data_IF_121821124200
#
_entry.id   IF_121821124200
#
_cell.length_a   1.000
_cell.length_b   1.000
_cell.length_c   1.000
_cell.angle_alpha   90.00
_cell.angle_beta   90.00
_cell.angle_gamma   90.00
#
_symmetry.space_group_name_H-M   'P 1'
#
loop_
_entity.id
_entity.type
_entity.pdbx_description
1 polymer ?
#
# COMPACT_ATOMS: atom_id res chain seq x y z
N UNK A 1 -5.94 47.72 -11.96
CA UNK A 1 -7.57 46.95 -11.23
C UNK A 1 -6.83 45.90 -10.34
N UNK A 2 -7.21 45.57 -9.05
CA UNK A 2 -6.54 44.03 -8.61
C UNK A 2 -7.51 43.02 -9.94
N UNK A 3 -6.78 41.96 -10.02
CA UNK A 3 -7.81 40.59 -10.07
C UNK A 3 -8.82 40.32 -9.40
N UNK A 4 -9.86 40.33 -10.19
CA UNK A 4 -11.31 39.47 -9.15
C UNK A 4 -10.49 38.88 -8.42
N UNK A 5 -10.87 38.85 -7.13
CA UNK A 5 -10.69 37.71 -5.98
C UNK A 5 -11.75 36.56 -6.43
N UNK A 6 -11.68 35.66 -7.10
CA UNK A 6 -12.47 34.52 -7.13
C UNK A 6 -12.55 33.85 -6.17
N UNK A 7 -13.96 34.07 -5.13
CA UNK A 7 -14.78 34.30 -4.22
C UNK A 7 -15.10 32.68 -3.99
N UNK A 8 -13.72 31.75 -3.01
CA UNK A 8 -13.91 31.00 -2.24
C UNK A 8 -14.89 30.35 -1.50
N UNK A 9 -16.35 29.64 -2.47
CA UNK A 9 -17.36 29.04 -1.61
C UNK A 9 -17.33 28.04 -0.66
N UNK A 10 -16.36 27.57 -0.58
CA UNK A 10 -15.71 26.24 -0.43
C UNK A 10 -14.69 26.44 0.68
N UNK A 11 -14.60 25.82 2.43
CA UNK A 11 -13.67 25.16 3.16
C UNK A 11 -13.15 24.09 2.17
N UNK A 12 -12.24 23.60 1.82
CA UNK A 12 -11.28 22.41 1.89
C UNK A 12 -10.53 22.14 2.76
N UNK A 13 -10.20 20.87 3.02
CA UNK A 13 -9.45 20.50 4.07
C UNK A 13 -8.57 19.57 3.63
N UNK A 14 -7.57 19.35 3.54
CA UNK A 14 -6.48 18.27 3.61
C UNK A 14 -5.65 17.83 4.96
N UNK A 15 -5.05 16.60 4.85
CA UNK A 15 -4.25 15.97 5.72
C UNK A 15 -2.71 15.32 4.84
N UNK A 16 -1.92 15.14 5.72
CA UNK A 16 -0.36 14.42 5.17
C UNK A 16 -0.24 13.89 6.69
N UNK A 17 -0.42 11.86 6.27
CA UNK A 17 0.47 11.05 7.13
C UNK A 17 1.89 10.97 7.00
N UNK A 18 2.94 10.76 7.42
CA UNK A 18 4.46 10.85 7.29
C UNK A 18 4.88 9.61 7.96
N UNK A 19 5.79 8.92 7.53
CA UNK A 19 6.81 7.97 7.57
C UNK A 19 8.16 7.97 7.19
N UNK A 20 8.60 9.12 6.39
CA UNK A 20 9.59 9.27 5.70
C UNK A 20 10.02 10.73 6.08
N UNK A 21 10.81 11.65 5.22
CA UNK A 21 11.25 12.84 5.14
C UNK A 21 10.55 13.73 4.82
N UNK A 22 10.25 14.20 5.62
CA UNK A 22 9.15 15.84 6.04
C UNK A 22 8.89 17.15 4.99
N UNK A 23 10.37 17.20 4.19
CA UNK A 23 10.26 17.78 2.72
C UNK A 23 9.08 17.97 2.28
N UNK A 24 8.82 16.49 2.24
CA UNK A 24 7.22 16.16 0.99
C UNK A 24 6.28 17.20 1.87
N UNK A 25 6.24 16.94 3.22
CA UNK A 25 4.63 17.14 4.15
C UNK A 25 4.47 18.78 3.75
N UNK A 26 6.24 19.40 4.41
CA UNK A 26 6.30 20.81 4.20
C UNK A 26 5.52 21.73 2.76
N UNK A 27 6.51 21.31 1.42
CA UNK A 27 6.90 21.67 0.51
C UNK A 27 4.76 22.00 0.48
N UNK A 28 4.39 20.63 0.19
CA UNK A 28 2.98 20.42 -0.10
C UNK A 28 2.07 21.22 0.60
N UNK A 29 2.06 21.50 2.32
CA UNK A 29 1.40 21.54 2.87
C UNK A 29 1.47 23.68 2.80
N UNK A 30 2.77 24.04 2.53
CA UNK A 30 3.02 25.20 2.06
C UNK A 30 1.98 25.94 1.20
N UNK A 31 2.28 24.81 -0.12
CA UNK A 31 1.77 25.14 -1.47
C UNK A 31 -0.09 24.92 -1.51
N UNK A 32 -0.48 24.22 -0.65
CA UNK A 32 -2.19 23.80 -0.81
C UNK A 32 -2.55 24.60 0.24
N UNK A 33 -2.11 24.71 1.33
CA UNK A 33 -2.50 26.49 2.40
C UNK A 33 -2.46 27.86 1.77
N UNK A 34 -1.20 28.03 0.22
CA UNK A 34 -1.64 29.01 -0.55
C UNK A 34 -2.43 29.00 -1.23
N UNK A 35 -3.39 28.07 -1.35
CA UNK A 35 -4.66 27.73 -2.42
C UNK A 35 -5.67 28.01 -1.22
N UNK A 36 -5.79 28.26 0.14
CA UNK A 36 -6.83 28.40 0.84
C UNK A 36 -7.51 27.16 1.62
N UNK A 37 -6.63 26.37 1.25
CA UNK A 37 -6.94 25.08 1.96
C UNK A 37 -6.67 24.57 3.95
N UNK A 38 -7.39 24.73 4.67
CA UNK A 38 -6.99 24.51 5.73
C UNK A 38 -6.28 22.96 6.00
N UNK A 39 -5.45 23.05 6.73
CA UNK A 39 -4.70 21.68 7.40
C UNK A 39 -5.41 21.20 8.72
N UNK A 40 -6.72 19.98 8.13
CA UNK A 40 -7.39 19.19 8.99
C UNK A 40 -6.67 18.68 10.37
N UNK A 41 -5.24 18.42 10.15
CA UNK A 41 -4.41 17.89 11.18
C UNK A 41 -4.09 18.97 12.05
N UNK A 42 -3.75 20.01 11.77
CA UNK A 42 -3.37 21.56 12.83
C UNK A 42 -4.46 21.82 13.69
N UNK A 43 -6.07 20.46 13.15
CA UNK A 43 -6.79 21.57 14.46
C UNK A 43 -7.00 20.87 15.58
N UNK A 44 -6.33 19.61 15.59
CA UNK A 44 -6.17 18.79 16.46
C UNK A 44 -5.07 19.76 17.83
N UNK A 45 -5.44 19.32 18.88
CA UNK A 45 -5.02 19.75 20.16
C UNK A 45 -3.75 19.38 20.40
N UNK A 46 -2.61 20.34 20.54
CA UNK A 46 -1.17 20.23 20.46
C UNK A 46 -1.05 20.40 22.11
N UNK A 47 -1.21 19.20 22.65
CA UNK A 47 -0.05 19.30 24.32
C UNK A 47 0.92 19.25 23.90
N UNK A 48 2.19 19.10 24.98
CA UNK A 48 3.46 19.23 25.42
C UNK A 48 3.65 18.06 25.67
N UNK A 49 4.53 17.31 25.86
CA UNK A 49 5.11 16.18 26.54
C UNK A 49 5.86 16.71 27.33
N UNK A 50 6.45 16.06 28.67
CA UNK A 50 7.51 16.25 29.41
C UNK A 50 9.26 17.18 28.65
N UNK A 51 9.07 16.57 27.11
CA UNK A 51 10.10 16.77 26.66
C UNK A 51 9.83 17.96 25.32
N UNK A 52 8.80 18.82 25.51
CA UNK A 52 8.56 19.75 24.52
C UNK A 52 7.98 19.40 22.68
N UNK A 53 7.49 18.37 22.89
CA UNK A 53 7.27 17.45 21.97
C UNK A 53 5.86 17.60 21.81
N UNK A 54 5.21 18.25 20.33
CA UNK A 54 3.57 18.13 20.26
C UNK A 54 3.32 16.96 20.08
N UNK A 55 2.72 16.39 21.29
CA UNK A 55 1.80 15.24 21.71
C UNK A 55 0.47 14.63 20.46
N UNK A 56 0.16 13.41 21.07
CA UNK A 56 -0.51 12.26 20.69
C UNK A 56 -2.25 13.02 20.90
N UNK A 57 -3.29 12.15 19.97
CA UNK A 57 -4.70 11.93 20.10
C UNK A 57 -4.99 11.65 21.97
N UNK A 58 -5.61 12.47 22.65
CA UNK A 58 -6.28 12.29 23.56
C UNK A 58 -6.78 11.14 23.79
N UNK A 59 -7.70 9.99 23.21
CA UNK A 59 -7.86 9.00 22.71
C UNK A 59 -7.19 8.08 22.88
N UNK A 60 -5.72 8.18 22.80
CA UNK A 60 -4.75 7.02 22.75
C UNK A 60 -3.50 7.81 22.81
N UNK A 61 -3.52 8.34 24.38
CA UNK A 61 -2.47 9.10 25.07
C UNK A 61 -0.72 8.21 25.23
N UNK A 62 -0.75 7.07 24.43
CA UNK A 62 0.47 6.36 24.10
C UNK A 62 0.98 6.14 22.55
N UNK A 63 0.42 6.59 21.71
CA UNK A 63 0.25 6.55 20.29
C UNK A 63 1.73 7.06 20.33
N UNK A 64 2.83 6.42 19.59
CA UNK A 64 3.94 6.85 19.06
C UNK A 64 3.98 8.36 18.09
N UNK A 65 2.87 8.95 17.86
CA UNK A 65 2.72 9.59 16.83
C UNK A 65 2.77 11.35 16.93
N UNK A 66 3.59 11.78 16.60
CA UNK A 66 4.53 13.29 16.58
C UNK A 66 3.94 14.40 15.53
N UNK A 67 3.83 15.67 15.73
CA UNK A 67 3.77 16.55 14.83
C UNK A 67 5.36 16.70 14.71
N UNK A 68 5.02 16.52 13.25
CA UNK A 68 6.39 17.33 12.62
C UNK A 68 6.23 18.15 11.66
N UNK A 69 6.75 19.49 11.34
CA UNK A 69 5.56 20.57 10.46
C UNK A 69 4.12 20.68 10.43
N UNK A 70 3.92 20.53 9.35
CA UNK A 70 2.59 20.49 8.97
C UNK A 70 2.15 19.01 9.10
N UNK A 71 2.72 17.57 9.12
CA UNK A 71 2.00 16.48 8.74
C UNK A 71 2.02 15.59 10.64
N UNK A 72 1.25 14.37 10.28
CA UNK A 72 1.18 13.47 11.53
C UNK A 72 2.68 12.54 11.45
N UNK A 73 3.31 12.66 12.07
CA UNK A 73 4.75 11.75 11.80
C UNK A 73 4.28 10.64 12.65
N UNK A 74 4.22 9.14 11.37
CA UNK A 74 3.79 8.02 12.16
C UNK A 74 5.16 7.35 12.36
N UNK A 75 5.46 7.15 14.14
CA UNK A 75 7.24 6.40 14.34
C UNK A 75 6.58 4.95 14.20
N UNK A 76 8.21 4.33 13.83
CA UNK A 76 8.94 4.53 13.94
C UNK A 76 9.53 5.34 12.39
N UNK A 77 10.15 6.44 12.64
CA UNK A 77 10.72 6.61 11.16
C UNK A 77 12.40 6.80 10.99
N UNK A 78 13.04 6.16 10.12
CA UNK A 78 14.60 5.28 10.25
C UNK A 78 15.43 7.00 10.00
N UNK A 79 14.82 7.94 9.20
CA UNK A 79 15.42 9.07 8.29
C UNK A 79 15.96 10.08 10.27
N UNK A 80 14.93 9.94 10.96
CA UNK A 80 14.73 10.63 12.30
C UNK A 80 15.93 9.57 13.01
N UNK A 81 15.78 8.40 13.33
CA UNK A 81 16.12 7.54 13.91
C UNK A 81 17.18 6.91 13.35
N UNK A 82 18.73 6.71 13.70
CA UNK A 82 19.99 6.65 13.14
C UNK A 82 19.65 4.98 11.88
N UNK A 83 20.45 5.53 10.59
CA UNK A 83 20.33 4.53 10.16
C UNK A 83 20.91 2.89 10.66
N UNK A 84 21.21 2.83 11.52
CA UNK A 84 21.70 1.33 12.43
C UNK A 84 20.63 0.87 13.08
N UNK A 85 20.02 1.73 13.63
CA UNK A 85 18.92 1.29 14.51
C UNK A 85 17.68 2.27 14.84
N UNK A 86 16.79 1.94 14.05
CA UNK A 86 15.51 3.49 13.71
C UNK A 86 14.75 3.42 14.67
N UNK A 87 14.31 2.90 15.79
CA UNK A 87 13.80 2.73 17.22
C UNK A 87 14.51 3.20 18.52
N UNK A 88 15.46 2.84 18.78
CA UNK A 88 16.50 3.31 19.59
C UNK A 88 16.95 4.62 20.46
N UNK A 89 16.66 5.61 19.04
CA UNK A 89 17.28 6.72 19.55
C UNK A 89 16.42 7.80 20.14
N UNK A 90 15.19 7.31 19.74
CA UNK A 90 13.50 7.94 19.84
C UNK A 90 13.16 8.58 21.34
N UNK A 91 12.87 9.74 21.66
CA UNK A 91 12.66 9.80 22.95
C UNK A 91 11.47 9.18 23.60
N UNK A 92 10.26 9.46 23.16
CA UNK A 92 8.95 8.39 23.08
C UNK A 92 9.63 6.83 23.03
N UNK A 93 10.24 6.00 22.30
CA UNK A 93 10.66 5.04 22.04
C UNK A 93 11.13 4.35 23.27
N UNK A 94 12.34 5.14 24.15
CA UNK A 94 12.79 5.18 25.10
C UNK A 94 12.31 5.29 26.11
N UNK A 95 11.29 6.26 26.38
CA UNK A 95 10.09 5.88 27.43
C UNK A 95 9.20 4.77 27.42
N UNK A 96 8.87 4.69 26.54
CA UNK A 96 7.99 3.39 26.31
C UNK A 96 8.56 2.63 26.81
N UNK A 97 9.88 1.86 26.28
CA UNK A 97 10.86 1.19 27.01
C UNK A 97 11.28 1.09 28.16
N UNK A 98 10.90 2.49 28.51
CA UNK A 98 11.08 2.22 30.47
C UNK A 98 10.22 1.28 31.28
N UNK A 99 8.99 1.06 30.45
CA UNK A 99 7.64 0.23 31.26
C UNK A 99 7.38 -0.82 29.95
N UNK A 100 7.78 -1.34 28.94
CA UNK A 100 7.13 -1.76 27.86
C UNK A 100 8.07 -2.52 27.54
N UNK A 101 8.03 -3.91 27.18
CA UNK A 101 8.53 -4.23 25.86
C UNK A 101 8.93 -4.16 24.54
N UNK A 102 10.05 -4.60 23.91
CA UNK A 102 9.54 -4.04 22.32
C UNK A 102 8.58 -4.74 21.10
N UNK A 103 7.85 -6.12 21.78
CA UNK A 103 6.70 -6.82 20.99
C UNK A 103 5.82 -5.99 21.96
N UNK A 104 5.29 -5.45 22.72
CA UNK A 104 3.87 -4.54 22.98
C UNK A 104 4.19 -3.34 22.47
N UNK A 105 5.25 -2.46 22.37
CA UNK A 105 5.61 -1.39 20.81
C UNK A 105 5.12 -1.72 19.73
N UNK A 106 5.14 -3.30 19.42
CA UNK A 106 5.38 -3.35 18.05
C UNK A 106 3.76 -3.58 17.77
N UNK A 107 3.15 -4.26 18.80
CA UNK A 107 1.80 -4.47 19.03
C UNK A 107 0.90 -3.25 18.86
N UNK A 108 1.38 -2.02 19.76
CA UNK A 108 0.63 -1.05 19.67
C UNK A 108 0.88 -0.13 17.92
N UNK A 109 2.18 -0.42 17.76
CA UNK A 109 2.44 0.08 16.31
C UNK A 109 1.59 -0.38 15.14
N UNK A 110 1.61 -1.41 15.44
CA UNK A 110 0.20 -2.61 14.33
C UNK A 110 -0.88 -2.29 14.65
N UNK A 111 -1.61 -1.57 16.06
CA UNK A 111 -2.88 -1.35 16.11
C UNK A 111 -3.23 0.29 15.62
N UNK A 112 -1.85 1.06 15.71
CA UNK A 112 -1.99 2.93 15.19
C UNK A 112 -2.08 2.74 14.03
N UNK A 113 -0.93 1.97 12.80
CA UNK A 113 -0.78 1.63 11.81
C UNK A 113 -2.41 1.25 11.43
N UNK A 114 -2.99 0.06 11.94
CA UNK A 114 -4.47 -0.32 11.73
C UNK A 114 -5.34 0.89 11.74
N UNK A 115 -5.52 1.44 12.49
CA UNK A 115 -6.55 3.18 12.59
C UNK A 115 -6.19 3.83 11.16
N UNK A 116 -4.37 4.15 11.50
CA UNK A 116 -4.55 5.23 10.39
C UNK A 116 -4.74 4.69 8.70
N UNK A 117 -4.63 3.74 8.63
CA UNK A 117 -4.94 2.79 7.17
C UNK A 117 -6.29 2.90 7.00
N UNK A 118 -7.31 2.85 8.14
CA UNK A 118 -9.01 3.46 7.72
C UNK A 118 -8.93 4.64 7.78
N UNK A 119 -8.29 5.34 8.50
CA UNK A 119 -8.64 7.10 8.62
C UNK A 119 -8.51 7.52 7.31
N UNK A 120 -7.53 7.10 6.67
CA UNK A 120 -6.76 7.39 5.07
C UNK A 120 -8.46 7.54 4.63
N UNK A 121 -9.11 6.25 4.60
CA UNK A 121 -10.17 6.47 3.81
C UNK A 121 -11.40 7.25 4.07
N UNK A 122 -11.36 7.41 5.94
CA UNK A 122 -12.23 8.14 6.27
C UNK A 122 -11.55 9.46 7.31
N UNK A 123 -11.05 10.30 6.28
CA UNK A 123 -10.31 11.11 7.33
C UNK A 123 -10.68 12.42 8.18
N UNK A 124 -11.59 11.95 9.29
CA UNK A 124 -12.23 12.66 9.96
C UNK A 124 -11.96 12.89 11.01
N UNK A 125 -12.75 14.39 11.71
CA UNK A 125 -11.80 14.76 13.11
C UNK A 125 -12.89 15.31 13.67
N UNK A 126 -13.35 14.47 14.96
CA UNK A 126 -14.38 14.91 15.75
C UNK A 126 -14.06 15.82 16.99
N UNK A 127 -14.82 17.02 16.78
CA UNK A 127 -14.11 18.11 18.09
C UNK A 127 -15.24 18.03 19.36
N UNK A 128 -14.61 17.54 20.24
CA UNK A 128 -15.86 17.77 21.62
C UNK A 128 -16.14 19.00 22.04
N UNK A 129 -15.07 20.00 21.94
CA UNK A 129 -15.09 21.06 22.36
C UNK A 129 -13.93 21.71 21.37
N UNK A 130 -12.92 22.83 21.69
CA UNK A 130 -12.06 24.01 20.82
C UNK A 130 -10.85 23.63 21.17
N UNK A 131 -10.56 22.71 22.25
CA UNK A 131 -9.25 22.04 23.25
C UNK A 131 -9.23 20.93 22.82
N UNK A 132 -10.69 19.93 22.71
CA UNK A 132 -10.89 18.89 22.88
C UNK A 132 -10.93 18.21 21.08
N UNK A 133 -10.27 17.03 20.81
CA UNK A 133 -10.60 16.76 19.61
C UNK A 133 -9.85 15.72 18.73
N UNK A 134 -10.22 14.83 18.13
CA UNK A 134 -9.35 13.48 18.04
C UNK A 134 -9.69 13.05 16.40
N UNK A 135 -8.64 12.23 15.79
CA UNK A 135 -9.09 11.19 14.80
C UNK A 135 -10.07 10.70 14.72
N UNK A 136 -11.09 10.39 13.99
CA UNK A 136 -11.89 9.31 14.13
C UNK A 136 -11.65 8.54 12.69
N UNK A 137 -12.91 7.38 12.38
CA UNK A 137 -13.78 7.09 10.95
C UNK A 137 -14.67 6.58 11.14
N UNK A 138 -15.57 7.61 12.56
CA UNK A 138 -16.85 7.60 12.70
C UNK A 138 -17.60 8.62 11.54
N UNK A 139 -18.89 8.46 11.37
CA UNK A 139 -19.64 8.49 10.07
C UNK A 139 -20.25 10.39 10.88
N UNK A 140 -20.03 10.15 12.22
CA UNK A 140 -20.28 11.67 12.96
C UNK A 140 -19.22 12.66 12.97
N UNK A 141 -18.14 12.05 12.56
CA UNK A 141 -17.06 13.35 12.71
C UNK A 141 -17.69 14.62 12.18
N UNK A 142 -16.82 15.23 13.17
CA UNK A 142 -17.37 16.85 12.78
C UNK A 142 -16.48 17.64 11.74
N UNK A 143 -15.82 17.42 11.19
CA UNK A 143 -14.56 17.63 9.77
C UNK A 143 -13.90 16.83 8.95
N UNK A 144 -13.90 16.81 7.96
CA UNK A 144 -13.43 15.58 6.90
C UNK A 144 -12.19 16.21 6.19
N UNK A 145 -11.18 15.18 6.22
CA UNK A 145 -10.69 16.10 4.72
C UNK A 145 -11.10 15.64 3.59
N UNK A 146 -10.80 17.05 2.12
CA UNK A 146 -10.83 16.25 0.92
C UNK A 146 -10.05 15.51 0.49
N UNK A 147 -8.83 15.85 0.52
CA UNK A 147 -7.45 15.26 0.37
C UNK A 147 -6.82 14.37 1.38
N UNK A 148 -6.14 13.64 1.33
CA UNK A 148 -5.18 12.88 2.01
C UNK A 148 -3.92 12.66 1.82
N UNK A 149 -2.95 12.80 2.07
CA UNK A 149 -1.19 12.18 1.75
C UNK A 149 -0.84 11.28 2.30
N UNK A 150 -0.29 10.04 2.14
CA UNK A 150 0.45 9.74 2.96
C UNK A 150 1.97 8.96 2.42
N UNK A 151 2.52 9.44 2.81
CA UNK A 151 4.26 9.02 2.60
C UNK A 151 5.14 8.43 3.32
N UNK A 152 6.48 7.59 2.90
CA UNK A 152 7.11 6.84 3.28
C UNK A 152 7.99 6.08 2.39
N UNK A 153 8.96 4.99 2.67
CA UNK A 153 8.80 3.69 1.93
C UNK A 153 7.33 3.32 1.62
N UNK A 154 7.49 2.21 0.94
CA UNK A 154 6.17 2.24 0.37
C UNK A 154 6.01 0.81 -1.02
N UNK A 155 5.30 0.18 -1.05
CA UNK A 155 4.82 -1.06 -2.27
C UNK A 155 3.92 -1.80 -1.90
N UNK A 156 2.83 -2.62 -2.91
CA UNK A 156 1.75 -3.22 -2.53
C UNK A 156 0.62 -2.68 -2.12
N UNK A 157 0.54 -1.81 -2.01
CA UNK A 157 -0.72 -1.06 -1.13
C UNK A 157 -0.53 -0.31 -0.12
N UNK A 158 0.57 -0.70 0.23
CA UNK A 158 1.23 -0.29 2.06
C UNK A 158 1.88 0.88 2.21
N UNK A 159 2.34 1.92 3.03
CA UNK A 159 3.25 2.72 3.45
C UNK A 159 3.94 2.33 4.75
N UNK A 160 5.24 2.57 4.88
CA UNK A 160 5.59 2.33 5.77
C UNK A 160 7.25 3.32 6.10
N UNK A 161 7.42 3.30 7.67
CA UNK A 161 8.82 4.16 8.03
C UNK A 161 10.07 2.87 8.05
N UNK A 162 11.00 3.14 7.61
CA UNK A 162 12.14 2.32 7.27
C UNK A 162 12.28 0.95 7.24
N UNK A 163 13.05 0.20 8.00
CA UNK A 163 13.26 -1.37 7.61
C UNK A 163 12.03 -2.28 8.68
N UNK A 164 11.14 -1.15 8.95
CA UNK A 164 9.96 -1.46 9.99
C UNK A 164 8.98 -2.28 9.05
N UNK A 165 8.77 -3.23 9.01
CA UNK A 165 7.89 -4.35 8.33
C UNK A 165 6.17 -3.72 9.08
N UNK A 166 6.31 -2.27 9.50
CA UNK A 166 5.02 -2.33 10.46
C UNK A 166 4.82 -0.85 9.29
N UNK A 167 3.63 -0.85 8.62
CA UNK A 167 3.10 0.17 7.91
C UNK A 167 1.42 0.02 7.78
N UNK A 168 0.92 1.34 7.14
CA UNK A 168 -0.08 1.84 6.76
C UNK A 168 -0.66 0.38 5.70
N UNK A 169 -1.67 -0.45 5.70
CA UNK A 169 -1.79 -1.45 5.14
C UNK A 169 -3.08 -1.04 4.23
N UNK A 170 -2.89 -0.13 3.11
CA UNK A 170 -4.33 1.03 2.51
C UNK A 170 -4.70 0.22 1.49
N UNK A 171 -4.36 -0.28 0.66
CA UNK A 171 -5.05 -1.28 0.08
C UNK A 171 -5.75 -2.09 0.53
N UNK A 172 -5.28 -3.02 1.70
CA UNK A 172 -5.88 -4.27 2.38
C UNK A 172 -7.33 -3.62 3.21
N UNK A 173 -6.91 -2.61 3.83
CA UNK A 173 -7.89 -1.65 4.26
C UNK A 173 -9.33 -1.51 3.47
N UNK A 174 -9.06 -1.56 2.42
CA UNK A 174 -10.46 -1.51 1.33
C UNK A 174 -11.17 -2.56 1.30
N UNK A 175 -9.91 -3.97 1.23
CA UNK A 175 -10.66 -5.25 0.96
C UNK A 175 -11.47 -6.02 1.75
N UNK A 176 -11.31 -5.57 3.43
CA UNK A 176 -12.23 -5.97 3.97
C UNK A 176 -12.80 -4.96 4.47
N UNK A 177 -14.27 -5.27 3.26
CA UNK A 177 -15.20 -4.99 3.25
C UNK A 177 -15.98 -4.19 4.79
N UNK A 178 -15.43 -4.32 5.88
CA UNK A 178 -16.50 -3.91 7.17
C UNK A 178 -15.86 -2.88 7.28
N UNK A 179 -14.94 -2.00 6.15
CA UNK A 179 -14.96 -0.42 7.15
C UNK A 179 -15.91 0.20 6.80
N UNK A 180 -15.88 1.36 7.81
CA UNK A 180 -16.99 2.48 8.13
C UNK A 180 -17.56 3.12 7.16
N UNK A 181 -18.70 3.50 7.29
CA UNK A 181 -19.47 4.25 5.78
C UNK A 181 -18.07 5.46 5.72
N UNK A 182 -17.52 5.55 4.88
CA UNK A 182 -16.13 6.39 4.05
C UNK A 182 -16.88 7.73 3.91
N UNK A 183 -15.74 8.77 4.14
CA UNK A 183 -16.38 10.29 3.91
C UNK A 183 -16.66 10.47 2.13
N UNK A 184 -17.82 10.56 2.11
CA UNK A 184 -18.69 11.56 0.62
C UNK A 184 -17.37 12.87 0.15
N UNK A 185 -16.79 12.99 1.22
CA UNK A 185 -15.57 14.21 1.35
C UNK A 185 -14.07 13.99 0.26
N UNK A 186 -13.80 13.17 0.93
CA UNK A 186 -12.11 12.17 0.46
C UNK A 186 -12.70 12.46 -0.90
N UNK A 187 -11.88 13.09 -2.17
CA UNK A 187 -11.57 13.09 -3.13
C UNK A 187 -10.59 12.57 -4.05
N UNK A 188 -9.66 13.01 -3.66
CA UNK A 188 -8.31 12.15 -3.95
C UNK A 188 -7.34 11.66 -2.92
N UNK A 189 -6.58 10.38 -3.07
CA UNK A 189 -5.19 10.34 -2.05
C UNK A 189 -4.14 10.42 -3.02
N UNK A 190 -3.07 10.75 -2.15
CA UNK A 190 -1.62 10.88 -2.48
C UNK A 190 -0.96 10.04 -1.95
N UNK A 191 -0.08 8.90 -2.64
CA UNK A 191 0.31 7.80 -2.23
C UNK A 191 2.21 7.95 -2.55
N UNK A 192 2.77 8.91 -2.07
CA UNK A 192 4.38 9.60 -2.40
C UNK A 192 4.92 8.41 -2.18
N UNK A 193 5.30 6.94 -2.65
CA UNK A 193 6.05 5.59 -2.56
C UNK A 193 6.15 5.06 -3.17
N UNK A 194 7.40 4.14 -3.62
CA UNK A 194 7.87 2.85 -4.62
C UNK A 194 6.46 2.09 -5.03
N UNK A 195 6.00 2.24 -6.25
CA UNK A 195 5.28 0.87 -6.64
C UNK A 195 3.88 0.70 -6.76
N UNK A 196 3.49 1.68 -5.67
CA UNK A 196 2.06 1.57 -5.10
C UNK A 196 0.83 1.91 -6.18
N UNK A 197 1.41 2.69 -7.32
CA UNK A 197 0.44 2.59 -9.04
C UNK A 197 1.71 1.94 -10.50
N UNK A 198 2.30 0.79 -9.74
CA UNK A 198 2.67 0.11 -10.51
C UNK A 198 1.75 -0.73 -11.63
N UNK A 199 2.04 -0.97 -12.60
CA UNK A 199 0.70 -1.91 -13.24
C UNK A 199 -0.11 -3.03 -12.74
N UNK A 200 1.01 -3.82 -12.06
CA UNK A 200 0.81 -4.65 -10.80
C UNK A 200 -0.07 -4.58 -9.41
N UNK A 201 -0.05 -3.21 -9.27
CA UNK A 201 -0.58 -2.94 -8.13
C UNK A 201 -2.03 -1.90 -8.21
N UNK A 202 -2.21 -1.58 -9.63
CA UNK A 202 -3.42 -0.39 -9.77
C UNK A 202 -4.52 -1.06 -9.52
N UNK A 203 -4.95 -2.46 -9.73
CA UNK A 203 -6.32 -3.12 -9.26
C UNK A 203 -6.02 -3.15 -8.15
N UNK A 204 -5.44 -2.86 -6.99
CA UNK A 204 -5.70 -3.10 -5.57
C UNK A 204 -6.15 -1.49 -4.85
N UNK A 205 -6.38 -0.39 -5.65
CA UNK A 205 -6.98 0.57 -5.52
C UNK A 205 -8.77 0.74 -6.01
N UNK A 206 -9.63 -0.29 -6.80
CA UNK A 206 -10.27 -0.48 -7.23
C UNK A 206 -11.43 -0.54 -6.37
N UNK A 207 -11.43 -1.02 -5.20
CA UNK A 207 -12.29 -0.75 -3.85
C UNK A 207 -12.75 0.92 -3.84
N UNK A 208 -11.81 1.49 -3.83
CA UNK A 208 -11.62 2.45 -3.25
C UNK A 208 -12.62 3.66 -4.52
N UNK A 209 -11.95 3.04 -5.27
CA UNK A 209 -12.86 4.02 -6.76
C UNK A 209 -14.56 3.53 -7.10
N UNK A 210 -14.33 1.91 -6.69
CA UNK A 210 -15.77 1.81 -7.33
C UNK A 210 -16.82 1.67 -5.97
N UNK A 211 -16.34 2.31 -4.61
CA UNK A 211 -17.29 2.24 -3.66
C UNK A 211 -18.75 3.12 -4.14
N UNK A 212 -20.08 3.03 -3.32
CA UNK A 212 -21.09 4.13 -3.42
C UNK A 212 -20.75 5.70 -3.90
N UNK A 213 -19.92 6.03 -2.62
CA UNK A 213 -19.31 7.18 -3.64
C UNK A 213 -17.97 7.89 -3.24
N UNK A 214 -17.65 7.38 -4.85
CA UNK A 214 -16.27 7.03 -5.55
C UNK A 214 -15.10 8.08 -4.98
N UNK A 215 -13.46 7.64 -4.64
CA UNK A 215 -12.52 8.64 -4.65
C UNK A 215 -12.89 9.16 -6.25
N UNK A 216 -12.25 10.22 -6.92
CA UNK A 216 -11.80 10.63 -8.55
C UNK A 216 -10.43 10.27 -8.57
N UNK A 217 -9.71 9.78 -7.84
CA UNK A 217 -8.04 9.23 -8.67
C UNK A 217 -7.13 9.05 -7.33
N UNK A 218 -6.12 8.32 -7.44
CA UNK A 218 -5.37 8.18 -6.51
C UNK A 218 -3.30 8.79 -7.12
N UNK A 219 -3.00 9.17 -6.85
CA UNK A 219 -1.87 10.30 -7.15
C UNK A 219 -0.23 9.57 -6.70
N UNK A 220 0.43 9.05 -7.24
CA UNK A 220 1.90 8.52 -6.93
C UNK A 220 2.84 8.37 -7.79
N UNK A 221 3.35 6.83 -7.57
CA UNK A 221 4.49 6.33 -8.75
C UNK A 221 4.04 5.33 -8.89
N UNK A 222 4.68 5.10 -10.13
CA UNK A 222 4.56 3.63 -10.87
C UNK A 222 5.76 2.62 -10.65
N UNK A 223 6.88 3.10 -10.38
CA UNK A 223 8.44 3.05 -9.76
C UNK A 223 8.45 3.18 -8.83
N UNK A 224 9.50 4.06 -8.85
CA UNK A 224 10.14 4.35 -7.89
C UNK A 224 10.00 5.95 -7.29
N UNK A 225 10.22 6.16 -5.88
CA UNK A 225 10.26 7.27 -5.08
C UNK A 225 11.07 8.09 -4.88
N UNK A 226 11.38 8.99 -5.46
CA UNK A 226 12.59 9.52 -5.08
C UNK A 226 12.80 10.09 -3.40
N UNK A 227 11.94 10.50 -2.37
CA UNK A 227 11.84 10.81 -1.56
C UNK A 227 12.91 12.59 -1.43
N UNK A 228 12.64 12.49 0.10
CA UNK A 228 13.47 14.29 0.68
C UNK A 228 13.59 14.91 -0.25
N UNK A 229 14.63 15.59 -0.40
CA UNK A 229 14.74 17.27 -1.13
C UNK A 229 14.14 16.84 -2.52
N UNK A 230 14.65 16.19 -3.55
CA UNK A 230 13.66 16.14 -4.76
C UNK A 230 12.17 15.70 -4.84
N UNK A 231 11.55 14.69 -3.72
CA UNK A 231 10.41 15.28 -3.15
C UNK A 231 9.51 16.36 -3.14
N UNK A 232 10.52 17.11 -1.83
CA UNK A 232 10.18 18.47 -2.09
C UNK A 232 9.96 19.18 -2.91
N UNK A 233 10.65 19.11 -3.98
CA UNK A 233 11.01 19.74 -5.04
C UNK A 233 9.91 19.46 -5.85
N UNK A 234 9.31 18.39 -6.13
CA UNK A 234 8.15 17.78 -6.97
C UNK A 234 6.93 18.41 -5.91
N UNK A 235 6.54 18.52 -4.81
CA UNK A 235 5.38 18.74 -4.21
C UNK A 235 5.18 20.58 -4.27
N UNK A 236 6.19 21.17 -4.38
CA UNK A 236 6.20 22.21 -4.47
C UNK A 236 6.25 22.82 -5.96
N UNK A 237 6.16 22.36 -6.96
CA UNK A 237 6.06 22.49 -8.46
C UNK A 237 5.03 22.20 -8.27
N UNK A 238 4.19 20.91 -7.95
CA UNK A 238 2.93 20.60 -8.16
C UNK A 238 1.80 21.56 -7.46
N UNK A 239 1.88 21.71 -5.93
CA UNK A 239 1.22 22.69 -5.72
C UNK A 239 1.34 24.37 -6.75
N UNK A 240 2.22 24.73 -6.96
CA UNK A 240 2.49 25.49 -7.71
C UNK A 240 1.45 25.67 -9.01
N UNK A 241 1.89 24.79 -10.26
CA UNK A 241 0.78 24.61 -11.28
C UNK A 241 -1.02 24.41 -10.58
N UNK A 242 -0.74 23.94 -9.14
CA UNK A 242 -2.21 23.50 -9.41
C UNK A 242 -3.20 25.02 -8.90
N UNK A 243 -2.36 26.26 -8.36
CA UNK A 243 -2.60 27.57 -8.34
C UNK A 243 -2.32 28.29 -9.78
N UNK A 244 -1.55 27.68 -10.42
CA UNK A 244 -1.57 28.41 -11.87
C UNK A 244 -3.04 28.74 -13.04
N UNK A 245 -2.77 29.70 -13.92
CA UNK A 245 -3.83 29.52 -14.60
C UNK A 245 -5.12 29.70 -13.96
N UNK A 246 -5.30 30.43 -12.34
CA UNK A 246 -6.11 30.72 -11.23
C UNK A 246 -6.74 29.23 -11.71
N UNK A 247 -6.18 27.92 -11.12
CA UNK A 247 -6.49 26.58 -11.04
C UNK A 247 -7.52 26.03 -11.71
N UNK A 248 -7.16 26.46 -12.94
CA UNK A 248 -8.27 25.36 -14.23
C UNK A 248 -7.10 24.81 -14.60
N UNK A 249 -5.68 24.39 -14.55
CA UNK A 249 -5.30 23.39 -15.05
C UNK A 249 -5.41 22.38 -14.37
N UNK A 250 -5.93 20.90 -15.39
CA UNK A 250 -6.09 19.57 -14.73
C UNK A 250 -5.52 18.89 -13.58
N UNK A 251 -5.48 18.60 -12.58
CA UNK A 251 -4.86 18.11 -11.39
C UNK A 251 -3.54 17.04 -11.76
N UNK A 252 -4.60 16.03 -12.72
CA UNK A 252 -3.48 14.95 -13.45
C UNK A 252 -2.65 15.62 -14.21
N UNK A 253 -2.74 16.88 -14.85
CA UNK A 253 -1.42 17.54 -16.12
C UNK A 253 -0.69 18.40 -14.78
N UNK A 254 -1.12 18.55 -13.97
CA UNK A 254 -0.25 18.91 -12.94
C UNK A 254 0.27 18.31 -12.11
N UNK A 255 -0.01 16.96 -11.89
CA UNK A 255 1.04 15.75 -11.63
C UNK A 255 1.80 15.62 -12.27
N UNK A 256 1.82 15.29 -13.86
CA UNK A 256 2.60 14.82 -14.80
C UNK A 256 3.50 16.15 -14.93
N UNK A 257 3.31 17.00 -14.99
CA UNK A 257 4.16 18.38 -15.41
C UNK A 257 5.33 18.67 -13.98
N UNK A 258 5.03 18.37 -12.85
CA UNK A 258 5.54 18.61 -12.01
C UNK A 258 6.89 17.42 -12.35
N UNK A 259 6.72 16.22 -12.36
CA UNK A 259 7.98 15.21 -12.79
C UNK A 259 8.36 15.12 -13.82
N UNK A 260 7.96 16.39 -14.97
CA UNK A 260 8.58 16.05 -16.30
C UNK A 260 10.22 16.58 -16.12
N UNK A 261 10.93 16.01 -16.44
CA UNK A 261 12.62 15.95 -16.59
C UNK A 261 13.09 14.69 -16.46
N UNK A 262 14.19 14.75 -15.27
CA UNK A 262 15.16 13.30 -14.74
C UNK A 262 13.84 11.98 -14.31
N UNK A 263 12.66 12.13 -13.82
CA UNK A 263 11.71 11.49 -12.95
C UNK A 263 10.44 11.19 -13.80
N UNK A 264 10.46 12.16 -14.96
CA UNK A 264 9.06 11.87 -16.40
C UNK A 264 8.83 10.37 -16.30
N UNK A 265 9.34 9.19 -16.17
CA UNK A 265 9.05 8.08 -16.12
C UNK A 265 8.30 7.40 -14.95
N UNK A 266 8.73 7.88 -13.74
CA UNK A 266 8.20 7.60 -12.81
C UNK A 266 6.48 7.63 -12.32
N UNK A 267 5.94 8.90 -12.70
CA UNK A 267 4.81 9.04 -11.92
C UNK A 267 3.79 7.92 -12.59
N UNK A 268 2.79 7.77 -11.47
CA UNK A 268 1.31 7.26 -11.71
C UNK A 268 0.50 8.14 -11.38
N UNK A 269 -0.98 8.07 -12.17
CA UNK A 269 -2.28 8.20 -11.47
C UNK A 269 -3.00 6.96 -11.73
N UNK A 270 -3.95 6.31 -10.69
CA UNK A 270 -5.18 5.50 -11.25
C UNK A 270 -6.29 6.48 -10.87
N UNK A 271 -7.06 6.66 -11.91
CA UNK A 271 -8.59 7.57 -11.80
C UNK A 271 -9.62 6.99 -12.63
N UNK A 272 -10.75 7.49 -12.42
CA UNK A 272 -12.20 7.23 -13.28
C UNK A 272 -11.58 8.55 -13.91
N UNK A 273 -12.13 8.17 -15.96
CA UNK A 273 -11.61 8.83 -16.92
C UNK A 273 -12.77 10.28 -16.90
N UNK A 274 -13.47 9.93 -16.28
CA UNK A 274 -14.40 11.61 -15.84
C UNK A 274 -13.59 12.64 -15.57
N UNK A 275 -12.73 12.08 -14.33
CA UNK A 275 -12.08 12.99 -13.51
C UNK A 275 -11.02 13.35 -13.93
N UNK A 276 -10.43 13.65 -15.13
CA UNK A 276 -9.74 13.67 -15.94
C UNK A 276 -9.49 15.01 -15.99
N UNK A 277 -10.80 15.55 -16.65
CA UNK A 277 -10.74 17.19 -16.12
C UNK A 277 -10.64 17.84 -15.41
N UNK A 278 -10.74 16.80 -14.11
CA UNK A 278 -11.02 17.89 -12.71
C UNK A 278 -9.78 18.78 -12.25
N UNK A 279 -10.44 20.26 -11.76
CA UNK A 279 -9.26 21.65 -11.98
C UNK A 279 -9.40 21.70 -10.11
N UNK A 280 -8.65 22.14 -9.80
CA UNK A 280 -8.59 23.18 -8.68
C UNK A 280 -9.60 24.11 -8.45
N UNK A 281 -9.62 24.77 -9.77
CA UNK A 281 -11.06 25.83 -9.32
C UNK A 281 -12.22 25.26 -9.55
N UNK A 282 -12.65 23.60 -10.25
CA UNK A 282 -14.06 23.29 -10.25
C UNK A 282 -14.46 23.20 -8.65
N UNK A 283 -13.02 22.43 -7.97
CA UNK A 283 -13.01 21.63 -6.79
C UNK A 283 -13.18 22.91 -6.06
N UNK A 284 -12.88 23.63 -5.42
CA UNK A 284 -12.82 25.08 -4.48
C UNK A 284 -14.64 25.26 -5.16
N UNK A 285 -14.97 25.13 -6.34
CA UNK A 285 -16.15 25.90 -6.36
C UNK A 285 -17.74 24.67 -6.14
N UNK A 286 -16.93 23.92 -5.58
CA UNK A 286 -17.48 22.52 -5.23
C UNK A 286 -18.70 21.94 -6.47
N UNK A 287 -17.87 22.37 -7.62
CA UNK A 287 -18.32 21.90 -8.96
C UNK A 287 -17.83 20.23 -9.55
N UNK A 288 -17.04 19.54 -8.76
CA UNK A 288 -16.41 18.31 -9.03
C UNK A 288 -17.84 17.22 -9.79
N UNK A 289 -17.55 17.03 -10.88
CA UNK A 289 -18.82 15.66 -10.84
C UNK A 289 -18.21 14.53 -10.22
N UNK A 290 -19.16 14.01 -9.40
CA UNK A 290 -19.49 12.75 -8.74
C UNK A 290 -18.90 11.50 -10.08
N UNK A 291 -17.96 10.74 -9.57
CA UNK A 291 -17.39 10.02 -10.13
C UNK A 291 -18.55 8.88 -10.58
N UNK A 292 -18.78 8.08 -11.34
CA UNK A 292 -19.75 6.70 -11.57
C UNK A 292 -19.14 5.67 -11.05
N UNK A 293 -19.36 4.92 -9.56
CA UNK A 293 -18.89 3.64 -9.31
C UNK A 293 -18.48 3.03 -10.32
N UNK A 294 -19.19 2.62 -11.20
CA UNK A 294 -19.52 1.48 -12.59
C UNK A 294 -18.21 2.37 -13.90
N UNK A 295 -17.79 3.22 -13.65
CA UNK A 295 -17.18 3.83 -14.92
C UNK A 295 -15.67 3.62 -15.33
N UNK A 296 -15.34 4.26 -16.25
CA UNK A 296 -14.14 3.69 -16.44
C UNK A 296 -12.91 4.25 -15.71
N UNK A 297 -12.29 3.26 -15.02
CA UNK A 297 -10.81 3.23 -14.38
C UNK A 297 -9.63 3.21 -15.62
N UNK A 298 -9.09 4.28 -15.23
CA UNK A 298 -7.62 4.22 -16.26
C UNK A 298 -6.55 4.00 -15.20
N UNK A 299 -5.32 3.77 -15.28
CA UNK A 299 -3.93 3.74 -14.95
C UNK A 299 -3.21 4.91 -16.19
N UNK A 300 -2.38 5.93 -15.41
CA UNK A 300 -1.99 6.98 -16.30
C UNK A 300 -0.37 6.71 -16.02
N UNK A 301 0.54 6.84 -17.35
CA UNK A 301 2.16 7.15 -16.45
C UNK A 301 2.60 7.54 -18.23
N UNK A 302 4.27 7.66 -17.95
CA UNK A 302 4.67 8.61 -18.76
C UNK A 302 3.98 8.02 -20.37
N UNK A 303 4.13 6.51 -20.11
CA UNK A 303 4.10 5.64 -21.43
C UNK A 303 2.56 5.45 -21.80
N UNK A 304 1.63 5.50 -21.23
CA UNK A 304 0.06 5.54 -21.29
C UNK A 304 -0.55 6.82 -21.51
N UNK A 305 0.16 8.30 -21.39
CA UNK A 305 -0.38 9.33 -21.27
C UNK A 305 -0.50 9.48 -22.68
N UNK A 306 -1.62 10.41 -23.45
CA UNK A 306 -2.69 10.88 -22.63
C UNK A 306 -3.80 9.77 -22.01
N UNK A 307 -3.66 8.96 -23.03
CA UNK A 307 -4.79 8.47 -22.90
C UNK A 307 -5.32 7.25 -21.97
N UNK A 308 -4.24 6.65 -20.87
CA UNK A 308 -4.50 5.84 -19.89
C UNK A 308 -4.35 4.53 -20.35
N UNK A 309 -4.50 3.43 -19.68
CA UNK A 309 -4.48 1.77 -19.48
C UNK A 309 -5.64 1.61 -19.13
N UNK A 310 -6.83 1.02 -19.74
CA UNK A 310 -7.70 0.83 -18.85
C UNK A 310 -7.36 -0.24 -17.70
N UNK A 311 -8.26 -0.18 -16.18
CA UNK A 311 -7.46 -0.78 -15.42
C UNK A 311 -9.05 -1.93 -15.20
N UNK A 312 -8.82 -3.01 -15.64
CA UNK A 312 -9.78 -3.95 -16.08
C UNK A 312 -10.19 -4.39 -14.85
N UNK A 313 -10.74 -4.56 -13.79
CA UNK A 313 -11.14 -6.40 -13.26
C UNK A 313 -11.31 -7.38 -13.77
N UNK A 314 -9.90 -7.74 -15.07
CA UNK A 314 -10.05 -9.19 -15.87
C UNK A 314 -9.74 -10.04 -14.38
N UNK A 315 -10.76 -10.91 -14.56
CA UNK A 315 -10.90 -12.22 -13.11
C UNK A 315 -9.34 -13.29 -13.15
N UNK A 316 -8.57 -13.21 -12.45
CA UNK A 316 -7.67 -13.81 -12.95
C UNK A 316 -7.93 -14.77 -13.16
N UNK A 317 -7.19 -15.95 -13.87
CA UNK A 317 -7.71 -16.83 -14.77
C UNK A 317 -7.95 -17.99 -13.46
N UNK A 318 -6.71 -17.81 -12.67
CA UNK A 318 -6.47 -18.69 -11.81
C UNK A 318 -6.07 -18.18 -10.30
N UNK A 319 -6.23 -19.03 -9.14
CA UNK A 319 -5.87 -18.40 -8.06
C UNK A 319 -4.91 -19.82 -7.93
N UNK A 320 -4.15 -19.55 -6.67
CA UNK A 320 -3.22 -20.02 -6.13
C UNK A 320 -2.84 -20.28 -4.65
N UNK A 321 -3.19 -20.80 -3.69
CA UNK A 321 -2.77 -20.88 -2.10
C UNK A 321 -2.61 -22.34 -1.31
N UNK A 322 -2.15 -21.45 -0.65
CA UNK A 322 -1.30 -22.80 0.68
C UNK A 322 -2.14 -23.26 1.46
N UNK A 323 -2.50 -24.37 1.94
CA UNK A 323 -3.24 -24.99 2.80
C UNK A 323 -2.14 -26.01 3.67
N UNK A 324 -2.29 -25.38 5.18
CA UNK A 324 -1.71 -26.33 6.38
C UNK A 324 -3.16 -26.95 6.80
N UNK A 325 -3.07 -28.61 6.22
CA UNK A 325 -4.08 -28.91 7.27
C UNK A 325 -5.50 -28.38 6.35
N UNK A 326 -6.25 -28.08 7.08
CA UNK A 326 -7.95 -27.97 6.79
C UNK A 326 -7.72 -26.09 6.38
N UNK A 327 -6.31 -25.21 6.99
CA UNK A 327 -6.14 -23.64 7.19
C UNK A 327 -6.07 -23.10 5.76
N UNK A 328 -6.23 -22.76 4.63
CA UNK A 328 -6.00 -22.18 3.98
C UNK A 328 -5.38 -20.58 3.88
N UNK A 329 -4.09 -20.37 3.80
CA UNK A 329 -3.48 -19.49 4.19
C UNK A 329 -3.48 -18.16 2.94
N UNK A 330 -4.16 -17.10 3.22
CA UNK A 330 -4.70 -16.00 2.35
C UNK A 330 -4.17 -14.59 3.41
N UNK A 331 -4.26 -13.61 2.53
CA UNK A 331 -4.00 -11.93 2.95
C UNK A 331 -4.30 -12.01 4.62
N UNK A 332 -5.73 -12.58 4.44
CA UNK A 332 -6.68 -12.03 5.52
C UNK A 332 -6.11 -12.83 7.19
N UNK A 333 -5.13 -14.07 7.09
CA UNK A 333 -5.08 -14.55 8.31
C UNK A 333 -3.48 -14.74 8.58
N UNK A 334 -2.70 -14.49 7.21
CA UNK A 334 -1.10 -14.91 7.23
C UNK A 334 -0.04 -14.34 8.08
N UNK A 335 -1.00 -12.89 8.79
CA UNK A 335 -0.20 -12.41 9.97
C UNK A 335 -0.26 -12.88 11.18
N UNK A 336 -1.30 -13.87 11.22
CA UNK A 336 -1.15 -15.11 12.73
C UNK A 336 0.26 -15.75 12.98
N UNK A 337 0.73 -15.54 14.04
CA UNK A 337 1.57 -16.77 14.21
C UNK A 337 1.43 -18.09 14.07
N UNK A 338 0.19 -18.63 14.48
CA UNK A 338 0.18 -20.15 13.80
C UNK A 338 -0.59 -20.20 12.90
N UNK A 339 -0.66 -19.33 11.76
CA UNK A 339 -0.51 -19.65 10.11
C UNK A 339 0.51 -19.16 9.65
N UNK A 340 0.79 -19.88 8.48
CA UNK A 340 2.46 -20.12 7.44
C UNK A 340 2.90 -21.53 7.30
N UNK A 341 4.06 -21.69 6.46
CA UNK A 341 4.35 -23.05 6.56
C UNK A 341 5.11 -23.46 7.41
N UNK A 342 5.24 -24.40 7.90
CA UNK A 342 5.93 -24.76 9.06
C UNK A 342 6.68 -26.14 8.87
N UNK A 343 8.09 -26.06 9.07
CA UNK A 343 8.77 -26.61 8.63
C UNK A 343 8.82 -28.15 9.59
N UNK A 344 9.18 -29.16 8.44
CA UNK A 344 8.67 -30.33 8.48
C UNK A 344 7.51 -31.16 8.86
N UNK A 345 6.32 -29.81 8.04
CA UNK A 345 4.63 -30.15 8.19
C UNK A 345 4.61 -30.47 6.85
N UNK A 346 3.47 -31.32 6.48
CA UNK A 346 2.67 -31.31 5.62
C UNK A 346 1.67 -30.43 4.97
N UNK A 347 1.58 -29.82 3.81
CA UNK A 347 0.77 -29.49 3.69
C UNK A 347 0.24 -29.34 1.77
N UNK A 348 -0.95 -28.15 1.17
CA UNK A 348 -1.08 -28.58 -0.25
C UNK A 348 -1.38 -27.24 -1.22
N UNK A 349 -0.55 -26.87 -1.66
CA UNK A 349 -0.57 -25.74 -3.05
C UNK A 349 -1.82 -26.39 -4.03
N UNK A 350 -2.74 -25.60 -3.62
CA UNK A 350 -4.56 -25.18 -4.42
C UNK A 350 -4.09 -24.59 -5.55
N UNK A 351 -4.43 -25.33 -6.53
CA UNK A 351 -4.50 -24.28 -7.73
C UNK A 351 -5.82 -24.25 -8.27
N UNK A 352 -6.77 -23.61 -8.14
CA UNK A 352 -8.25 -22.65 -9.47
C UNK A 352 -7.84 -22.28 -10.32
N UNK A 353 -8.49 -22.84 -10.90
CA UNK A 353 -9.76 -21.67 -12.28
C UNK A 353 -10.80 -21.04 -12.11
N UNK A 354 -10.66 -19.81 -11.96
CA UNK A 354 -11.90 -18.83 -11.21
C UNK A 354 -13.20 -19.02 -12.59
N UNK A 355 -13.06 -19.90 -13.65
CA UNK A 355 -13.77 -20.28 -14.21
C UNK A 355 -13.67 -21.54 -15.18
N UNK A 356 -14.67 -22.26 -15.86
CA UNK A 356 -14.25 -23.58 -16.35
C UNK A 356 -13.74 -24.86 -15.75
N UNK A 357 -13.09 -24.77 -16.65
CA UNK A 357 -11.77 -26.53 -16.26
C UNK A 357 -10.61 -26.51 -16.85
N UNK A 358 -9.40 -27.10 -16.29
CA UNK A 358 -8.34 -27.13 -16.99
C UNK A 358 -8.56 -28.26 -18.04
N UNK A 359 -8.00 -28.14 -19.32
CA UNK A 359 -7.37 -28.71 -20.37
C UNK A 359 -6.55 -29.79 -20.05
N UNK A 360 -6.64 -30.69 -20.54
CA UNK A 360 -5.15 -31.83 -20.45
C UNK A 360 -4.05 -31.51 -21.15
N UNK A 361 -3.35 -31.47 -20.74
CA UNK A 361 -1.93 -31.11 -20.95
C UNK A 361 -1.63 -29.27 -20.87
N UNK A 362 -2.68 -28.53 -20.36
CA UNK A 362 -2.18 -27.13 -19.89
C UNK A 362 -1.18 -26.86 -18.72
N UNK A 363 -0.35 -26.21 -18.84
CA UNK A 363 0.56 -25.40 -18.00
C UNK A 363 0.45 -24.73 -17.48
N UNK A 364 0.73 -24.43 -16.07
CA UNK A 364 0.60 -23.08 -15.56
C UNK A 364 2.17 -23.09 -14.78
N UNK A 365 2.67 -22.10 -14.54
CA UNK A 365 3.24 -22.10 -13.40
C UNK A 365 3.14 -21.15 -12.54
N UNK A 366 3.55 -21.59 -11.24
CA UNK A 366 3.57 -21.24 -9.96
C UNK A 366 5.03 -20.65 -9.10
N UNK A 367 5.03 -19.26 -9.43
CA UNK A 367 6.68 -18.41 -9.17
C UNK A 367 6.42 -17.91 -7.66
N UNK A 368 7.34 -18.35 -7.45
CA UNK A 368 7.75 -18.14 -6.21
C UNK A 368 8.62 -16.73 -5.42
N UNK A 369 8.05 -16.37 -5.09
CA UNK A 369 8.97 -14.39 -4.80
C UNK A 369 9.38 -14.52 -3.66
N UNK A 370 10.58 -14.69 -3.43
CA UNK A 370 11.17 -13.84 -2.18
C UNK A 370 11.98 -12.94 -2.06
N UNK A 371 12.08 -11.46 -1.34
CA UNK A 371 11.56 -10.31 -1.14
C UNK A 371 13.00 -10.19 -0.97
N UNK A 372 14.01 -10.41 -0.65
CA UNK A 372 15.41 -10.37 0.06
C UNK A 372 16.05 -11.95 -0.11
N UNK A 373 16.48 -12.47 -1.19
CA UNK A 373 17.25 -13.65 -1.21
C UNK A 373 18.33 -13.47 -0.42
N UNK A 374 18.81 -14.91 0.17
CA UNK A 374 20.34 -15.08 0.64
C UNK A 374 20.79 -15.02 -1.31
N UNK A 375 22.26 -14.89 -0.66
CA UNK A 375 23.11 -14.93 -1.76
C UNK A 375 23.27 -15.61 -2.78
N UNK A 376 22.37 -17.05 -2.61
CA UNK A 376 22.36 -18.23 -3.03
C UNK A 376 20.80 -17.90 -3.64
N UNK A 377 20.15 -17.05 -3.59
CA UNK A 377 18.60 -17.34 -4.09
C UNK A 377 18.01 -17.93 -3.58
N UNK A 378 16.64 -17.20 -4.51
CA UNK A 378 15.10 -18.23 -4.21
C UNK A 378 15.69 -19.80 -4.63
N UNK A 379 14.91 -21.02 -4.19
CA UNK A 379 15.47 -22.22 -4.51
C UNK A 379 14.54 -22.96 -3.96
N UNK A 380 13.20 -23.35 -5.05
CA UNK A 380 11.90 -23.50 -4.27
C UNK A 380 12.10 -25.32 -3.54
N UNK A 381 13.01 -26.10 -4.17
CA UNK A 381 13.42 -27.13 -3.48
C UNK A 381 14.21 -27.29 -1.96
N UNK A 382 15.04 -25.96 -1.99
CA UNK A 382 15.03 -26.20 -0.10
C UNK A 382 13.71 -25.69 0.78
N UNK A 383 12.51 -24.94 0.44
CA UNK A 383 11.93 -24.64 0.43
C UNK A 383 10.94 -26.27 0.94
N UNK A 384 10.70 -26.83 -0.34
CA UNK A 384 9.13 -27.72 -0.25
C UNK A 384 9.70 -28.86 -1.30
N UNK A 385 9.36 -30.18 0.04
CA UNK A 385 9.14 -31.38 -0.91
C UNK A 385 8.11 -31.79 -1.73
N UNK A 386 7.93 -31.47 -3.00
CA UNK A 386 6.71 -31.94 -3.77
C UNK A 386 6.24 -33.34 -3.92
N UNK A 387 5.21 -33.61 -3.49
CA UNK A 387 4.57 -35.18 -4.07
C UNK A 387 3.68 -35.05 -5.34
N UNK A 388 4.19 -36.11 -5.98
CA UNK A 388 3.54 -36.92 -7.30
C UNK A 388 2.15 -36.53 -7.04
N UNK A 389 0.98 -36.21 -8.06
CA UNK A 389 -0.41 -36.23 -7.58
C UNK A 389 -0.73 -36.74 -8.86
N UNK A 390 -1.96 -37.44 -8.86
CA UNK A 390 -2.53 -38.09 -10.33
C UNK A 390 -3.13 -36.98 -11.43
N UNK A 391 -3.32 -36.26 -11.32
CA UNK A 391 -4.10 -34.89 -11.92
C UNK A 391 -3.41 -34.46 -12.64
N UNK A 392 -2.30 -33.95 -12.17
CA UNK A 392 -0.75 -33.21 -12.88
C UNK A 392 0.40 -33.56 -12.90
N UNK A 393 1.42 -33.63 -13.39
CA UNK A 393 2.76 -33.53 -13.12
C UNK A 393 3.24 -32.40 -13.03
N UNK A 394 4.40 -31.99 -11.81
CA UNK A 394 4.43 -30.94 -11.47
C UNK A 394 6.46 -31.33 -11.60
N UNK A 395 7.13 -30.00 -11.84
CA UNK A 395 8.17 -29.93 -12.24
C UNK A 395 8.43 -28.34 -11.54
N UNK A 396 9.89 -28.88 -10.45
CA UNK A 396 10.42 -27.71 -10.33
C UNK A 396 11.44 -27.36 -11.26
N UNK A 397 11.11 -25.75 -11.28
CA UNK A 397 11.76 -25.64 -12.24
C UNK A 397 12.91 -24.56 -11.79
N UNK A 398 14.08 -25.58 -11.48
CA UNK A 398 15.15 -24.59 -10.72
C UNK A 398 15.72 -23.79 -11.68
N UNK A 399 16.39 -22.82 -11.28
CA UNK A 399 16.87 -20.98 -12.26
C UNK A 399 15.88 -21.01 -12.80
N UNK A 400 15.37 -20.58 -12.80
CA UNK A 400 13.65 -19.97 -13.18
C UNK A 400 14.06 -18.19 -12.93
N UNK A 401 14.93 -18.12 -12.09
CA UNK A 401 15.93 -16.73 -12.09
C UNK A 401 16.97 -16.49 -12.69
N UNK A 402 17.31 -17.39 -14.13
CA UNK A 402 18.58 -17.53 -14.81
C UNK A 402 18.43 -16.06 -16.03
N UNK A 403 16.98 -15.98 -15.82
CA UNK A 403 16.57 -14.98 -17.13
C UNK A 403 16.24 -13.25 -16.93
N UNK A 404 16.13 -13.24 -15.86
CA UNK A 404 15.95 -11.99 -15.17
C UNK A 404 17.50 -11.06 -14.24
N UNK A 405 18.25 -11.87 -14.01
CA UNK A 405 19.75 -11.61 -13.47
C UNK A 405 19.03 -11.38 -11.69
N UNK A 406 17.78 -11.26 -11.51
CA UNK A 406 17.54 -11.85 -10.07
C UNK A 406 17.65 -12.56 -9.84
N UNK A 407 17.81 -12.82 -8.10
CA UNK A 407 18.38 -14.34 -7.69
C UNK A 407 16.72 -14.49 -6.47
N UNK A 408 15.82 -13.52 -7.27
CA UNK A 408 14.78 -13.75 -6.08
C UNK A 408 13.81 -14.55 -6.11
N UNK A 409 13.38 -15.27 -7.73
CA UNK A 409 12.16 -16.12 -7.96
C UNK A 409 12.97 -17.52 -8.10
N UNK A 410 12.03 -18.37 -7.84
CA UNK A 410 12.29 -19.86 -8.45
C UNK A 410 10.57 -20.17 -9.08
N UNK A 411 9.98 -20.89 -9.24
CA UNK A 411 8.83 -21.89 -9.86
C UNK A 411 8.74 -22.98 -9.83
N UNK A 412 7.36 -23.31 -9.71
CA UNK A 412 6.75 -24.61 -9.99
C UNK A 412 6.15 -24.71 -11.40
N UNK A 413 6.45 -25.56 -11.90
CA UNK A 413 5.49 -26.07 -13.44
C UNK A 413 4.52 -27.00 -13.13
N UNK A 414 3.27 -27.02 -13.45
CA UNK A 414 2.17 -27.68 -13.33
C UNK A 414 1.62 -28.02 -14.47
N UNK A 415 1.53 -29.26 -14.79
CA UNK A 415 0.64 -29.63 -16.25
C UNK A 415 -0.18 -30.67 -15.84
N UNK A 416 -1.57 -30.43 -15.90
CA UNK A 416 -2.67 -30.68 -15.97
C UNK A 416 -2.70 -32.25 -16.71
N UNK A 417 -2.85 -33.83 -16.02
CA UNK A 417 -2.79 -34.95 -17.23
C UNK A 417 -4.01 -35.19 -17.29
N UNK A 418 -5.14 -34.15 -17.41
CA UNK A 418 -6.92 -34.79 -17.93
C UNK A 418 -7.81 -32.95 -17.87
N UNK A 419 -8.30 -33.98 -18.68
CA UNK A 419 -9.30 -32.54 -19.30
C UNK A 419 -10.43 -32.36 -17.67
N UNK A 420 -11.10 -30.88 -17.91
CA UNK A 420 -12.32 -31.35 -16.65
C UNK A 420 -11.75 -31.13 -15.68
N UNK A 421 -10.95 -31.03 -14.93
CA UNK A 421 -10.53 -30.68 -13.54
C UNK A 421 -10.51 -28.97 -13.42
N UNK A 422 -11.19 -29.16 -12.11
CA UNK A 422 -11.30 -27.33 -12.02
C UNK A 422 -10.57 -26.69 -10.84
N UNK A 423 -9.80 -27.94 -9.71
CA UNK A 423 -8.62 -27.48 -8.86
C UNK A 423 -7.56 -28.89 -9.01
N UNK A 424 -6.38 -28.10 -9.29
CA UNK A 424 -5.40 -29.29 -9.00
C UNK A 424 -4.99 -28.64 -7.56
N UNK A 425 -4.69 -29.87 -6.72
CA UNK A 425 -4.10 -29.61 -5.42
C UNK A 425 -2.60 -30.78 -5.28
N UNK A 426 -1.91 -29.63 -5.04
CA UNK A 426 -0.31 -30.35 -4.87
C UNK A 426 0.40 -30.89 -3.47
N UNK A 427 0.16 -31.70 -2.90
CA UNK A 427 0.72 -32.46 -2.01
C UNK A 427 2.29 -31.68 -1.33
N UNK A 428 2.62 -31.39 -0.42
CA UNK A 428 4.17 -30.82 -0.26
C UNK A 428 4.49 -30.99 1.04
N UNK A 429 5.44 -31.47 1.06
CA UNK A 429 6.55 -30.88 2.77
C UNK A 429 7.33 -30.10 3.03
N UNK A 430 7.15 -29.03 3.73
CA UNK A 430 7.61 -28.14 4.11
C UNK A 430 9.14 -28.67 4.48
N UNK A 431 10.29 -28.42 3.94
CA UNK A 431 11.20 -28.85 4.46
C UNK A 431 12.01 -28.54 5.71
N UNK A 432 12.30 -29.18 6.55
CA UNK A 432 12.72 -29.38 7.77
C UNK A 432 14.13 -28.17 7.87
N UNK A 433 14.85 -28.56 7.35
CA UNK A 433 16.01 -27.09 6.89
C UNK A 433 15.68 -25.81 6.63
N UNK A 434 14.45 -25.79 5.64
CA UNK A 434 14.21 -24.55 5.18
C UNK A 434 14.33 -23.16 5.63
N UNK A 435 14.17 -23.56 6.94
CA UNK A 435 14.68 -22.02 8.02
C UNK A 435 16.38 -21.96 7.77
N UNK A 436 17.01 -22.82 7.57
CA UNK A 436 19.09 -22.51 7.50
C UNK A 436 18.99 -21.95 6.06
N UNK A 437 17.67 -21.89 5.00
CA UNK A 437 17.88 -21.05 3.53
C UNK A 437 17.25 -20.16 3.50
N UNK A 438 16.43 -19.65 4.53
CA UNK A 438 15.44 -18.68 3.76
C UNK A 438 15.00 -17.57 5.69
N UNK A 439 15.51 -16.48 5.42
CA UNK A 439 15.88 -15.70 7.23
C UNK A 439 15.18 -14.56 6.49
N UNK A 440 14.52 -14.35 7.64
CA UNK A 440 14.04 -12.64 7.14
C UNK A 440 14.87 -11.30 8.39
N UNK A 441 15.08 -10.76 7.86
CA UNK A 441 15.34 -9.26 9.01
C UNK A 441 14.43 -8.97 9.99
N UNK A 442 15.08 -8.98 11.17
CA UNK A 442 14.32 -9.13 12.69
C UNK A 442 13.89 -10.00 13.75
N UNK A 443 13.49 -9.73 14.79
CA UNK A 443 13.10 -10.22 15.96
C UNK A 443 12.32 -11.57 15.54
N UNK A 444 11.44 -11.86 14.61
CA UNK A 444 10.41 -12.74 14.08
C UNK A 444 11.37 -13.37 12.76
N UNK A 445 12.53 -14.19 12.66
CA UNK A 445 13.29 -14.24 11.58
C UNK A 445 12.66 -15.01 9.90
N UNK A 446 11.62 -14.91 10.02
CA UNK A 446 11.65 -16.35 8.54
C UNK A 446 10.97 -15.55 7.55
N UNK A 447 11.43 -16.47 6.51
CA UNK A 447 10.74 -15.76 5.20
C UNK A 447 9.74 -15.27 4.70
N UNK A 448 9.43 -14.15 3.93
CA UNK A 448 7.30 -14.31 3.44
C UNK A 448 8.20 -14.38 1.48
N UNK A 449 6.82 -15.60 1.59
CA UNK A 449 6.89 -15.78 -0.22
C UNK A 449 5.82 -15.72 -0.71
N UNK A 450 5.70 -14.35 -1.55
CA UNK A 450 4.70 -14.46 -2.85
C UNK A 450 4.50 -15.31 -3.90
N UNK A 451 3.41 -15.75 -4.34
CA UNK A 451 3.09 -16.51 -5.36
C UNK A 451 2.39 -15.93 -6.03
N UNK A 452 3.28 -15.89 -7.77
CA UNK A 452 2.60 -15.55 -9.29
C UNK A 452 2.19 -16.77 -9.88
N UNK A 453 0.55 -16.90 -10.37
CA UNK A 453 0.41 -18.20 -11.25
C UNK A 453 0.17 -17.16 -12.43
N UNK A 454 1.44 -17.95 -13.49
CA UNK A 454 1.08 -17.59 -14.70
C UNK A 454 0.91 -18.27 -16.02
N UNK A 455 -0.38 -18.36 -17.00
CA UNK A 455 -0.32 -19.12 -17.39
C UNK A 455 1.18 -19.51 -18.64
N UNK A 456 1.58 -20.48 -19.00
CA UNK A 456 2.91 -20.39 -19.50
C UNK A 456 3.05 -19.57 -20.93
N UNK A 457 2.20 -19.21 -21.91
CA UNK A 457 2.13 -18.79 -23.17
C UNK A 457 1.71 -16.86 -22.26
N UNK A 458 1.72 -16.92 -21.26
CA UNK A 458 1.15 -14.95 -21.21
C UNK A 458 2.09 -14.54 -20.25
N UNK A 459 2.63 -13.42 -20.46
CA UNK A 459 4.08 -12.93 -19.80
C UNK A 459 3.72 -11.66 -18.41
N UNK A 460 2.76 -11.41 -18.75
CA UNK A 460 2.07 -10.59 -17.88
C UNK A 460 1.04 -10.62 -16.42
N UNK A 461 0.99 -11.69 -15.60
CA UNK A 461 0.22 -11.82 -14.74
C UNK A 461 0.56 -11.04 -13.72
N UNK A 462 -0.41 -10.48 -12.97
CA UNK A 462 0.38 -9.46 -12.10
C UNK A 462 0.38 -10.46 -10.32
N UNK A 463 1.53 -10.50 -9.82
CA UNK A 463 1.53 -10.77 -8.73
C UNK A 463 0.19 -11.04 -7.28
N UNK A 464 0.35 -12.35 -7.11
CA UNK A 464 -0.71 -12.69 -6.03
C UNK A 464 -0.67 -11.79 -4.77
N UNK A 465 -1.56 -11.52 -3.80
CA UNK A 465 -1.62 -10.84 -2.36
C UNK A 465 -1.24 -12.02 -2.05
N UNK A 466 -1.89 -13.39 -1.92
CA UNK A 466 -1.63 -14.58 -1.35
C UNK A 466 -0.37 -15.20 -1.23
N UNK A 467 0.68 -14.90 -0.53
CA UNK A 467 1.94 -15.50 -0.31
C UNK A 467 1.39 -16.06 1.40
N UNK A 468 2.57 -16.78 1.97
CA UNK A 468 2.86 -17.05 3.60
C UNK A 468 4.24 -17.05 3.83
N UNK A 469 3.93 -16.58 5.29
CA UNK A 469 5.38 -17.11 6.01
C UNK A 469 5.84 -18.15 6.45
N UNK A 470 7.06 -18.29 5.96
CA UNK A 470 7.11 -19.53 6.74
C UNK A 470 7.60 -19.35 8.27
N UNK A 471 7.53 -20.37 8.85
CA UNK A 471 7.36 -20.54 10.70
C UNK A 471 8.42 -21.32 10.87
N UNK A 472 8.74 -20.75 12.54
CA UNK A 472 9.72 -21.91 13.28
C UNK A 472 8.74 -23.06 13.29
N UNK A 473 9.72 -24.40 13.62
CA UNK A 473 8.83 -25.82 14.18
C UNK A 473 7.96 -25.43 15.20
N UNK A 474 6.66 -26.09 15.13
CA UNK A 474 5.60 -26.13 16.14
C UNK A 474 6.36 -27.23 17.70
#
# INVERSE_FOLDING_TARGET
MPPPTTAVTRHLNFAWIEFGHTADAQAFAAGIAALGWKNLLLQLPRKKDDWGSRYVDSANPNLPVRWKGSGLLALPNSYVDSKTRPMVSDPIFKKFMESHTEDEFREELRKICGFLSQWVWSPGVKKSSATDASLTVDPDATEWADLVAASGHGAAGTVWGGDSNLGLELAQTLENLGAPAHSDRLKYVIIPTCYNLSSWNVLRWNPALRRPKPIHGILGYSDSYPGGDPGGVFFGKFTALLKADSGKKPILEAWKQAHAGSYSDRWGAVMHVESKADTMKDWLAGKLAEPDPAGEIRHFTEASWPDGEVVADTPKPYSAYFFMGATKIDGSNNNLPDVGLFSGESGALEIAKTSGTFAAGKEIVVVFFYYRPTKDGMDVSKLLDVVTVADATVTLEKDFNAEDATTEFDAIRVKATKAGISTIRIPFTVRSDAHAHYHADGARSYGYFWMKVVPFDEDDSPFYPDGAWLRGPR
#
